data_IF_034764250493
#
_entry.id   IF_034764250493
#
_cell.length_a   1.000
_cell.length_b   1.000
_cell.length_c   1.000
_cell.angle_alpha   90.00
_cell.angle_beta   90.00
_cell.angle_gamma   90.00
#
_symmetry.space_group_name_H-M   'P 1'
#
loop_
_entity.id
_entity.type
_entity.pdbx_description
1 polymer ?
#
# COMPACT_ATOMS: atom_id res chain seq x y z
N UNK A 1 0.65 19.41 8.82
CA UNK A 1 1.82 19.44 8.69
C UNK A 1 2.15 18.73 7.10
N UNK A 2 2.69 18.40 6.28
CA UNK A 2 3.30 17.47 5.11
C UNK A 2 3.96 16.66 6.12
N UNK A 3 3.96 15.29 6.18
CA UNK A 3 4.66 14.30 6.15
C UNK A 3 5.76 14.14 5.26
N UNK A 4 6.88 14.57 5.69
CA UNK A 4 8.42 14.50 5.01
C UNK A 4 8.88 13.32 5.59
N UNK A 5 8.39 12.15 6.16
CA UNK A 5 9.26 11.46 6.68
C UNK A 5 9.96 10.26 5.58
N UNK A 6 11.20 9.89 5.98
CA UNK A 6 11.98 9.07 4.45
C UNK A 6 10.76 7.68 4.73
N UNK A 7 9.96 7.25 3.74
CA UNK A 7 9.74 5.88 3.53
C UNK A 7 10.63 5.05 3.30
N UNK A 8 11.29 4.33 4.54
CA UNK A 8 12.17 2.95 3.93
C UNK A 8 11.45 1.90 4.31
N UNK A 9 11.25 0.84 2.74
CA UNK A 9 10.76 -0.03 2.64
C UNK A 9 10.83 -1.34 3.47
N UNK A 10 10.36 -1.78 4.39
CA UNK A 10 10.51 -2.45 5.49
C UNK A 10 9.05 -2.69 6.12
N UNK A 11 8.09 -2.85 5.27
CA UNK A 11 6.67 -3.63 4.83
C UNK A 11 6.83 -4.16 4.08
N UNK A 12 5.55 -5.69 4.39
CA UNK A 12 5.66 -7.26 3.78
C UNK A 12 4.05 -7.04 3.12
N UNK A 13 3.75 -7.47 2.07
CA UNK A 13 2.52 -7.97 2.10
C UNK A 13 2.29 -9.65 1.72
N UNK A 14 1.16 -10.39 1.66
CA UNK A 14 1.12 -11.53 1.46
C UNK A 14 -0.57 -11.65 1.47
N UNK A 15 -0.49 -12.72 0.07
CA UNK A 15 -1.93 -12.65 -0.11
C UNK A 15 -1.99 -14.47 -0.29
N UNK A 16 -3.16 -15.14 0.10
CA UNK A 16 -2.92 -16.56 -0.01
C UNK A 16 -4.64 -16.95 -0.07
N UNK A 17 -4.71 -17.63 -1.06
CA UNK A 17 -6.21 -18.22 -1.40
C UNK A 17 -5.80 -19.92 -0.96
N UNK A 18 -6.61 -21.13 -0.13
CA UNK A 18 -6.50 -22.56 -0.29
C UNK A 18 -8.01 -23.28 -1.11
N UNK A 19 -7.52 -24.50 -1.15
CA UNK A 19 -8.51 -25.52 -1.54
C UNK A 19 -9.78 -25.25 -1.37
N UNK A 20 -9.54 -24.72 0.14
CA UNK A 20 -10.99 -24.92 0.73
C UNK A 20 -11.85 -23.60 0.41
N UNK A 21 -11.58 -22.90 -0.06
CA UNK A 21 -11.72 -21.25 -0.09
C UNK A 21 -11.62 -20.46 0.82
N UNK A 22 -10.80 -20.48 1.86
CA UNK A 22 -10.13 -19.66 2.81
C UNK A 22 -9.49 -18.59 1.84
N UNK A 23 -9.33 -17.23 2.30
CA UNK A 23 -8.52 -16.47 1.86
C UNK A 23 -7.96 -15.50 2.77
N UNK A 24 -6.80 -15.12 2.67
CA UNK A 24 -6.05 -14.47 3.42
C UNK A 24 -5.59 -12.93 2.89
N UNK A 25 -5.48 -12.13 3.51
CA UNK A 25 -4.79 -10.53 3.06
C UNK A 25 -4.54 -10.14 4.41
N UNK A 26 -2.29 -10.97 4.23
CA UNK A 26 -1.64 -9.83 5.41
C UNK A 26 -0.72 -8.94 4.99
N UNK A 27 -1.22 -7.76 5.92
CA UNK A 27 0.21 -6.99 5.51
C UNK A 27 0.84 -6.61 7.31
N UNK A 28 2.48 -6.84 7.13
CA UNK A 28 2.78 -6.62 8.18
C UNK A 28 4.09 -5.75 8.27
N UNK A 29 4.82 -5.28 9.28
CA UNK A 29 5.64 -3.97 9.18
C UNK A 29 6.35 -4.76 10.33
N UNK A 30 7.53 -3.66 10.46
CA UNK A 30 9.06 -3.17 11.50
C UNK A 30 8.23 -1.77 11.53
N UNK A 31 8.16 -1.06 11.05
CA UNK A 31 7.86 0.24 10.33
C UNK A 31 8.72 0.71 9.58
N UNK A 32 10.09 1.12 10.26
CA UNK A 32 11.57 1.55 10.13
C UNK A 32 12.43 0.31 9.12
N UNK A 33 13.16 0.31 8.36
CA UNK A 33 14.17 -1.04 7.97
C UNK A 33 15.15 -1.68 9.28
N UNK A 34 15.24 -1.35 10.79
CA UNK A 34 15.79 -2.20 11.28
C UNK A 34 15.05 -1.79 12.37
N UNK A 35 13.51 -1.61 12.03
CA UNK A 35 12.64 -1.02 13.80
C UNK A 35 13.30 -0.76 14.51
N UNK A 36 12.75 -0.87 15.60
CA UNK A 36 13.49 -0.08 17.07
C UNK A 36 14.90 -0.19 17.15
N UNK A 37 15.36 -0.99 16.00
CA UNK A 37 17.17 -1.16 16.18
C UNK A 37 16.96 -2.39 17.62
N UNK A 38 16.22 -2.71 18.14
CA UNK A 38 16.18 -3.74 19.32
C UNK A 38 15.97 -4.74 18.78
N UNK A 39 17.07 -6.28 18.89
CA UNK A 39 16.04 -7.43 18.56
C UNK A 39 16.15 -8.61 20.00
N UNK A 40 14.94 -8.86 20.00
CA UNK A 40 14.93 -10.13 21.09
C UNK A 40 14.69 -11.78 20.07
N UNK A 41 14.73 -13.07 20.74
CA UNK A 41 14.79 -14.25 20.69
C UNK A 41 15.13 -14.49 18.65
N UNK A 42 16.11 -13.38 18.81
CA UNK A 42 16.41 -13.96 17.16
C UNK A 42 15.78 -12.97 16.25
N UNK A 43 14.82 -12.32 16.41
CA UNK A 43 14.16 -10.90 15.52
C UNK A 43 13.98 -9.10 15.66
N UNK A 44 14.11 -8.77 15.16
CA UNK A 44 13.93 -7.61 15.36
C UNK A 44 12.22 -6.65 15.75
N UNK A 45 12.42 -5.93 16.64
CA UNK A 45 11.25 -5.24 17.31
C UNK A 45 10.79 -4.31 16.44
N UNK A 46 9.50 -4.18 15.99
CA UNK A 46 8.87 -2.35 15.30
C UNK A 46 9.41 -1.07 16.49
N UNK A 47 9.25 -0.59 15.43
CA UNK A 47 9.03 1.00 16.15
C UNK A 47 7.68 1.68 15.51
N UNK A 48 6.95 1.21 15.75
CA UNK A 48 4.98 1.17 15.06
C UNK A 48 4.64 2.63 16.05
N UNK A 49 5.08 2.90 17.55
CA UNK A 49 4.80 3.78 17.91
C UNK A 49 5.28 5.35 17.50
N UNK A 50 6.31 5.26 16.60
CA UNK A 50 6.62 6.49 15.77
C UNK A 50 5.97 6.88 14.96
N UNK A 51 4.97 5.88 14.36
CA UNK A 51 3.33 6.55 13.60
C UNK A 51 2.93 7.83 14.62
N UNK A 52 2.43 7.39 15.63
CA UNK A 52 1.94 8.86 16.15
C UNK A 52 2.74 10.30 16.09
N UNK A 53 1.63 11.17 16.44
CA UNK A 53 2.52 12.50 15.95
C UNK A 53 3.25 12.69 17.09
N UNK A 54 4.39 13.26 17.14
CA UNK A 54 5.40 13.73 18.03
C UNK A 54 4.82 14.98 18.63
N UNK A 55 3.84 15.64 17.88
CA UNK A 55 2.94 16.77 18.92
C UNK A 55 1.85 16.37 19.40
N UNK A 56 1.12 17.27 20.52
CA UNK A 56 -0.24 16.50 20.93
C UNK A 56 -0.77 17.93 20.13
N UNK A 57 -0.48 19.07 19.76
CA UNK A 57 -1.39 20.23 19.44
C UNK A 57 -0.33 20.80 18.45
N UNK A 58 -1.47 21.27 17.55
CA UNK A 58 -1.28 22.17 16.25
C UNK A 58 -1.98 23.48 16.42
N UNK A 59 -1.30 24.97 16.14
CA UNK A 59 -2.14 25.66 16.28
C UNK A 59 -3.20 25.65 17.76
N UNK A 60 -3.00 25.31 18.53
CA UNK A 60 -4.21 24.61 19.67
C UNK A 60 -5.23 23.97 19.70
N UNK A 61 -5.13 23.11 18.77
CA UNK A 61 -6.27 22.48 18.23
C UNK A 61 -5.46 21.08 18.44
N UNK A 62 -6.35 19.90 19.43
CA UNK A 62 -5.13 18.54 19.59
C UNK A 62 -5.28 17.45 18.08
N UNK A 63 -4.26 17.37 18.03
CA UNK A 63 -4.13 16.41 16.68
C UNK A 63 -4.39 15.21 16.80
N UNK A 64 -5.32 14.95 16.10
CA UNK A 64 -6.55 13.60 16.32
C UNK A 64 -5.57 12.47 16.26
N UNK A 65 -3.94 12.01 15.60
CA UNK A 65 -3.41 11.09 15.42
C UNK A 65 -1.90 11.49 17.14
N UNK A 66 -2.59 12.23 17.72
CA UNK A 66 -1.61 12.11 19.26
C UNK A 66 -1.37 11.15 19.65
N UNK A 67 -0.47 11.02 20.46
CA UNK A 67 -0.73 9.58 21.80
C UNK A 67 -1.68 10.20 23.47
N UNK A 68 -2.00 9.05 22.88
CA UNK A 68 -2.97 9.13 24.05
C UNK A 68 -3.35 7.78 24.30
N UNK A 69 -3.72 7.48 26.12
CA UNK A 69 -4.47 6.23 26.29
C UNK A 69 -4.77 4.51 25.96
N UNK A 70 -5.09 3.82 25.36
CA UNK A 70 -6.29 3.39 24.34
C UNK A 70 -5.78 3.25 22.70
N UNK A 71 -5.35 4.64 22.40
CA UNK A 71 -5.02 4.79 21.01
C UNK A 71 -3.73 3.88 20.54
N UNK A 72 -4.20 3.35 19.16
CA UNK A 72 -3.13 2.57 18.28
C UNK A 72 -2.80 4.24 17.02
N UNK A 73 -1.39 4.06 16.90
CA UNK A 73 -0.64 4.75 15.99
C UNK A 73 -1.87 5.06 14.43
N UNK A 74 -1.83 5.99 13.84
CA UNK A 74 -2.28 5.62 12.32
C UNK A 74 -1.62 4.29 11.40
N UNK A 75 -2.06 4.39 10.86
CA UNK A 75 -1.61 3.28 9.53
C UNK A 75 -2.17 3.34 8.28
N UNK A 76 -1.40 2.86 7.21
CA UNK A 76 -1.96 3.22 6.12
C UNK A 76 -1.49 1.58 5.75
N UNK A 77 -1.50 0.56 6.35
CA UNK A 77 -1.43 -0.52 5.68
C UNK A 77 -3.10 -1.17 5.43
N UNK A 78 -3.64 -1.63 3.75
CA UNK A 78 -4.62 -1.78 3.46
C UNK A 78 -4.99 -3.20 3.04
N UNK A 79 -4.55 -4.36 3.68
CA UNK A 79 -4.92 -5.87 3.42
C UNK A 79 -6.38 -5.78 3.20
N UNK A 80 -6.71 -6.38 2.03
CA UNK A 80 -8.26 -6.11 1.43
C UNK A 80 -8.64 -7.40 0.57
N UNK A 81 -9.90 -7.97 0.90
CA UNK A 81 -10.80 -9.04 0.27
C UNK A 81 -11.52 -8.53 -0.57
N UNK A 82 -11.36 -8.34 -1.54
CA UNK A 82 -13.34 -7.94 -2.30
C UNK A 82 -14.39 -9.42 -2.20
N UNK A 83 -15.39 -9.15 -2.34
CA UNK A 83 -16.12 -10.50 -2.26
C UNK A 83 -17.59 -9.68 -3.19
N UNK A 84 -17.70 -10.88 -3.96
CA UNK A 84 -18.81 -10.45 -4.59
C UNK A 84 -19.88 -12.11 -4.76
N UNK A 85 -21.16 -11.55 -4.34
CA UNK A 85 -22.50 -12.00 -3.67
C UNK A 85 -21.38 -13.48 -2.42
N UNK A 86 -20.78 -12.90 -1.81
CA UNK A 86 -20.66 -13.21 -0.40
C UNK A 86 -19.27 -13.77 -0.38
N UNK A 87 -18.61 -14.00 -1.96
CA UNK A 87 -17.52 -14.98 -1.95
C UNK A 87 -16.22 -14.26 -2.63
N UNK A 88 -15.09 -14.63 -2.03
CA UNK A 88 -13.93 -14.16 -1.95
C UNK A 88 -13.77 -13.98 -3.94
N UNK A 89 -13.29 -12.67 -4.41
CA UNK A 89 -13.27 -13.18 -5.77
C UNK A 89 -11.65 -11.99 -5.81
N UNK A 90 -11.11 -11.22 -4.93
CA UNK A 90 -9.56 -10.93 -5.16
C UNK A 90 -9.06 -10.41 -3.56
N UNK A 91 -8.52 -10.79 -3.35
CA UNK A 91 -7.30 -10.55 -2.54
C UNK A 91 -6.22 -9.90 -2.86
N UNK A 92 -6.01 -8.61 -1.65
CA UNK A 92 -4.70 -8.19 -2.67
C UNK A 92 -4.25 -6.88 -1.12
N UNK A 93 -3.00 -6.56 -1.56
CA UNK A 93 -2.56 -5.58 -0.35
C UNK A 93 -0.86 -5.32 -0.91
N UNK A 94 -0.41 -4.32 -0.23
CA UNK A 94 1.02 -3.19 -0.70
C UNK A 94 1.73 -3.00 0.66
N UNK A 95 3.23 -3.17 0.57
CA UNK A 95 3.78 -2.30 1.20
C UNK A 95 3.81 -1.02 0.43
N UNK A 96 4.78 0.38 1.24
CA UNK A 96 4.61 1.81 0.60
C UNK A 96 4.22 3.00 1.51
N UNK A 97 4.54 2.50 2.52
CA UNK A 97 4.16 3.52 3.79
C UNK A 97 2.88 4.38 3.11
N UNK A 98 2.53 5.39 3.40
CA UNK A 98 1.58 6.44 3.40
C UNK A 98 0.85 6.19 1.97
N UNK A 99 1.53 5.66 0.92
CA UNK A 99 0.59 5.56 -0.19
C UNK A 99 0.19 4.44 -0.57
N UNK A 100 0.38 3.13 0.05
CA UNK A 100 -0.40 1.96 -0.02
C UNK A 100 -2.25 2.02 -0.27
N UNK A 101 -2.55 2.99 0.45
CA UNK A 101 -4.01 2.92 0.62
C UNK A 101 -4.42 3.22 -1.44
N UNK A 102 -3.12 4.44 -1.44
CA UNK A 102 -3.35 4.72 -2.87
C UNK A 102 -2.79 3.20 -3.88
N UNK A 103 -2.20 2.13 -3.89
CA UNK A 103 -1.86 1.86 -4.12
C UNK A 103 -2.57 0.40 -4.54
N UNK A 104 -3.17 -0.05 -3.45
CA UNK A 104 -4.37 -0.63 -3.34
C UNK A 104 -5.38 -0.36 -4.62
N UNK A 105 -5.88 0.96 -3.79
CA UNK A 105 -6.99 1.27 -4.43
C UNK A 105 -7.17 1.26 -5.88
N UNK A 106 -5.79 2.10 -6.60
CA UNK A 106 -5.66 1.40 -7.98
C UNK A 106 -5.65 0.10 -8.92
N UNK A 107 -5.09 -0.45 -8.12
CA UNK A 107 -5.24 -1.74 -8.60
C UNK A 107 -6.37 -2.64 -8.51
N UNK A 108 -7.29 -2.11 -7.81
CA UNK A 108 -8.37 -2.89 -7.35
C UNK A 108 -9.54 -2.21 -8.27
N UNK A 109 -9.48 -0.80 -8.90
CA UNK A 109 -9.99 0.17 -10.09
C UNK A 109 -9.24 -0.43 -11.65
N UNK A 110 -8.02 -0.80 -11.38
CA UNK A 110 -7.39 -1.47 -12.85
C UNK A 110 -7.98 -2.69 -12.84
N UNK A 111 -8.12 -3.54 -11.72
CA UNK A 111 -8.68 -5.08 -12.47
C UNK A 111 -9.99 -5.33 -12.52
N UNK A 112 -10.84 -4.42 -11.91
CA UNK A 112 -12.74 -4.46 -11.35
C UNK A 112 -12.99 -3.65 -12.72
N UNK A 113 -12.87 -2.53 -12.50
CA UNK A 113 -13.25 -1.57 -13.37
C UNK A 113 -12.67 -1.52 -15.25
N UNK A 114 -11.35 -1.62 -15.12
CA UNK A 114 -10.75 -1.85 -16.40
C UNK A 114 -10.89 -2.99 -16.92
N UNK A 115 -11.18 -3.71 -16.28
CA UNK A 115 -10.80 -5.58 -16.67
C UNK A 115 -9.71 -5.68 -16.58
N UNK A 116 -8.39 -5.13 -16.30
CA UNK A 116 -7.30 -5.88 -16.30
C UNK A 116 -6.92 -7.64 -15.84
N UNK A 117 -6.02 -7.92 -15.96
CA UNK A 117 -6.11 -9.34 -15.10
C UNK A 117 -5.08 -8.75 -14.29
N UNK A 118 -4.72 -9.94 -13.03
CA UNK A 118 -4.42 -9.52 -11.93
C UNK A 118 -2.64 -8.64 -12.16
N UNK A 119 -1.92 -9.75 -12.60
CA UNK A 119 -0.42 -9.30 -12.90
C UNK A 119 -0.81 -8.01 -13.88
N UNK A 120 -1.11 -7.70 -14.96
CA UNK A 120 -1.48 -6.43 -15.55
C UNK A 120 -1.98 -5.37 -14.10
N UNK A 121 -2.98 -5.36 -13.39
CA UNK A 121 -3.46 -4.91 -12.63
C UNK A 121 -2.29 -4.09 -11.44
N UNK A 122 -1.37 -4.83 -10.85
CA UNK A 122 -0.70 -4.64 -10.30
C UNK A 122 0.41 -3.85 -10.85
N UNK A 123 1.10 -4.24 -11.89
CA UNK A 123 1.50 -4.04 -13.00
C UNK A 123 1.63 -2.18 -13.30
N UNK A 124 0.33 -1.79 -13.41
CA UNK A 124 -0.30 -0.34 -14.23
C UNK A 124 0.79 1.06 -12.81
N UNK A 125 1.26 1.98 -13.87
CA UNK A 125 2.07 2.75 -13.26
C UNK A 125 1.18 4.03 -11.95
N UNK A 126 1.84 4.28 -11.12
CA UNK A 126 1.26 4.41 -9.79
C UNK A 126 1.03 6.27 -9.67
N UNK A 127 -0.31 6.50 -9.53
CA UNK A 127 -0.50 8.27 -9.57
C UNK A 127 -0.70 8.15 -8.35
N UNK A 128 -0.64 9.04 -7.07
CA UNK A 128 -1.07 9.37 -6.16
C UNK A 128 -1.33 10.60 -5.42
N UNK A 129 -2.76 10.78 -5.15
CA UNK A 129 -2.23 12.18 -4.63
C UNK A 129 -2.53 11.87 -3.37
N UNK A 130 -1.54 12.56 -2.30
CA UNK A 130 -1.69 12.63 -0.53
C UNK A 130 -1.51 13.86 -0.50
N UNK A 131 -2.10 14.58 0.44
CA UNK A 131 -2.98 15.87 0.81
C UNK A 131 -1.31 16.97 0.21
N UNK A 132 -1.89 17.76 -0.55
CA UNK A 132 -0.74 18.51 -1.09
C UNK A 132 -0.02 18.05 -2.68
N UNK A 133 0.51 17.08 -2.39
CA UNK A 133 1.29 16.51 -3.47
C UNK A 133 0.54 15.69 -4.31
N UNK A 134 0.89 15.88 -6.05
CA UNK A 134 0.47 14.72 -6.57
C UNK A 134 1.94 13.54 -7.03
N UNK A 135 1.34 12.69 -6.84
CA UNK A 135 3.12 11.61 -7.18
C UNK A 135 2.88 10.77 -8.16
N UNK A 136 3.47 10.98 -9.19
CA UNK A 136 3.28 10.53 -10.45
C UNK A 136 4.82 9.29 -10.21
N UNK A 137 4.50 8.46 -11.02
CA UNK A 137 5.93 7.18 -11.40
C UNK A 137 6.23 8.00 -12.45
N UNK A 138 8.01 7.78 -12.14
CA UNK A 138 9.07 8.45 -12.57
C UNK A 138 9.42 7.14 -13.43
N UNK A 139 9.91 7.94 -15.24
CA UNK A 139 10.48 6.56 -16.01
C UNK A 139 9.27 5.93 -17.12
N UNK A 140 7.76 6.35 -16.37
CA UNK A 140 6.30 5.05 -16.92
C UNK A 140 5.77 6.69 -18.03
N UNK A 141 4.72 6.08 -18.78
CA UNK A 141 3.85 7.29 -18.99
C UNK A 141 3.15 8.27 -18.92
N UNK A 142 2.92 8.09 -17.05
CA UNK A 142 2.33 8.99 -16.14
C UNK A 142 2.94 10.13 -16.38
N UNK A 143 4.77 10.07 -16.90
CA UNK A 143 5.22 11.58 -17.55
C UNK A 143 4.50 12.85 -18.23
N UNK A 144 4.06 12.42 -18.91
CA UNK A 144 3.05 12.98 -19.87
C UNK A 144 1.73 13.59 -19.06
N UNK A 145 1.78 13.16 -17.80
CA UNK A 145 0.29 13.81 -17.18
C UNK A 145 0.38 14.76 -16.16
N UNK A 146 2.08 15.45 -16.28
CA UNK A 146 2.63 16.21 -15.14
C UNK A 146 1.69 17.70 -15.69
N UNK A 147 1.95 18.14 -17.16
CA UNK A 147 1.50 19.63 -17.38
C UNK A 147 -0.50 19.65 -17.11
N UNK A 148 -0.96 18.52 -17.60
CA UNK A 148 -2.38 18.32 -17.61
C UNK A 148 -3.01 18.42 -15.74
N UNK A 149 -2.31 17.98 -15.16
CA UNK A 149 -2.42 17.80 -13.71
C UNK A 149 -1.60 19.42 -12.94
N UNK A 150 -0.68 19.78 -13.34
CA UNK A 150 -0.56 21.15 -13.17
C UNK A 150 -1.60 22.25 -13.50
N UNK A 151 -1.97 22.32 -14.34
CA UNK A 151 -3.11 23.10 -15.12
C UNK A 151 -4.06 23.22 -14.87
N UNK A 152 -4.72 21.87 -13.83
CA UNK A 152 -5.34 21.53 -13.03
C UNK A 152 -5.67 22.54 -11.54
N UNK A 153 -4.69 22.67 -11.00
CA UNK A 153 -3.87 23.50 -10.31
C UNK A 153 -3.36 22.57 -9.25
N UNK A 154 -2.38 20.93 -9.43
CA UNK A 154 -2.55 20.30 -8.85
C UNK A 154 -0.74 20.39 -8.62
N UNK A 155 0.01 20.07 -7.55
CA UNK A 155 1.48 20.20 -7.24
C UNK A 155 1.87 18.73 -7.72
N UNK A 156 2.41 18.68 -8.77
CA UNK A 156 3.03 17.50 -9.34
C UNK A 156 4.39 16.76 -8.77
N UNK A 157 4.69 15.41 -8.65
CA UNK A 157 6.47 15.15 -8.18
C UNK A 157 6.33 13.83 -8.72
N UNK A 158 7.46 14.09 -10.09
CA UNK A 158 7.97 12.74 -10.70
C UNK A 158 8.72 12.22 -9.13
N UNK A 159 8.58 10.50 -9.05
CA UNK A 159 9.24 9.99 -8.03
C UNK A 159 9.50 8.52 -8.27
N UNK A 160 10.42 7.78 -8.04
CA UNK A 160 10.01 6.56 -8.06
C UNK A 160 9.37 6.04 -7.07
N UNK A 161 8.06 5.39 -7.36
CA UNK A 161 7.66 4.99 -6.50
C UNK A 161 7.90 3.72 -6.18
N UNK A 162 7.87 3.25 -4.91
CA UNK A 162 8.16 1.64 -4.64
C UNK A 162 6.97 0.76 -4.15
N UNK A 163 6.11 0.63 -4.48
CA UNK A 163 5.05 -0.61 -4.09
C UNK A 163 5.59 -2.13 -3.83
N UNK A 164 4.47 -3.15 -3.84
CA UNK A 164 5.29 -4.54 -3.69
C UNK A 164 3.61 -5.56 -3.44
N UNK A 165 2.55 -4.76 -4.58
CA UNK A 165 1.70 -5.06 -4.66
C UNK A 165 1.77 -6.75 -4.73
N UNK A 166 1.23 -7.52 -4.31
CA UNK A 166 0.76 -8.52 -4.51
C UNK A 166 -0.86 -9.06 -3.97
N UNK A 167 -1.48 -9.86 -5.22
CA UNK A 167 -2.49 -10.47 -5.24
C UNK A 167 -3.35 -11.61 -5.94
N UNK A 168 -4.37 -11.90 -5.62
CA UNK A 168 -4.70 -13.33 -5.95
C UNK A 168 -6.21 -12.94 -6.57
N UNK A 169 -6.58 -13.17 -8.18
CA UNK A 169 -7.83 -12.77 -8.39
C UNK A 169 -8.52 -14.94 -7.77
N UNK A 170 -9.72 -14.70 -7.74
CA UNK A 170 -10.02 -15.81 -7.58
C UNK A 170 -11.40 -16.14 -8.24
N UNK A 171 -11.28 -16.86 -9.93
CA UNK A 171 -12.22 -16.96 -10.36
C UNK A 171 -13.17 -18.77 -10.66
N UNK A 172 -13.98 -18.87 -10.92
CA UNK A 172 -14.87 -19.96 -11.23
C UNK A 172 -13.88 -21.23 -12.19
N UNK A 173 -12.74 -20.74 -13.45
CA UNK A 173 -12.07 -21.26 -13.76
C UNK A 173 -10.54 -21.79 -12.73
N UNK A 174 -10.54 -20.97 -11.86
CA UNK A 174 -8.88 -21.08 -11.14
C UNK A 174 -8.63 -19.65 -10.48
N UNK A 175 -7.58 -20.07 -10.08
CA UNK A 175 -6.59 -19.04 -8.98
C UNK A 175 -5.71 -18.04 -10.23
N UNK A 176 -5.45 -16.71 -10.39
CA UNK A 176 -4.76 -16.37 -10.90
C UNK A 176 -4.26 -14.65 -10.08
N UNK A 177 -2.43 -15.64 -9.47
CA UNK A 177 -1.68 -14.82 -9.10
C UNK A 177 -1.34 -13.36 -9.89
N UNK A 178 -0.85 -12.60 -8.63
CA UNK A 178 -0.18 -11.01 -9.59
C UNK A 178 1.06 -10.86 -8.46
N UNK A 179 2.15 -10.59 -8.97
CA UNK A 179 3.23 -10.18 -8.35
C UNK A 179 3.86 -8.67 -8.87
N UNK A 180 3.93 -7.71 -8.09
CA UNK A 180 4.38 -6.13 -8.15
C UNK A 180 5.90 -6.14 -9.12
N UNK A 181 6.42 -5.71 -10.15
CA UNK A 181 7.69 -5.81 -10.75
C UNK A 181 8.63 -4.67 -9.88
N UNK A 182 8.44 -4.01 -9.03
CA UNK A 182 9.09 -3.07 -8.44
C UNK A 182 10.02 -3.29 -7.29
N UNK A 183 9.35 -4.84 -6.64
CA UNK A 183 9.86 -5.45 -5.51
C UNK A 183 10.39 -6.71 -6.19
N UNK A 184 11.05 -7.11 -5.17
CA UNK A 184 10.99 -8.81 -5.19
C UNK A 184 9.62 -9.38 -4.52
N UNK A 185 9.10 -10.26 -5.20
CA UNK A 185 7.47 -11.03 -5.00
C UNK A 185 7.35 -12.30 -5.95
N UNK A 186 6.72 -13.16 -5.65
CA UNK A 186 6.42 -14.29 -6.86
C UNK A 186 5.11 -14.54 -6.52
N UNK A 187 3.97 -14.73 -7.06
CA UNK A 187 2.89 -15.92 -7.29
C UNK A 187 3.59 -17.13 -7.79
N UNK A 188 2.88 -18.21 -6.80
CA UNK A 188 3.08 -19.59 -6.74
C UNK A 188 2.12 -19.99 -6.84
N UNK A 189 1.40 -21.41 -6.85
CA UNK A 189 0.46 -22.14 -7.65
C UNK A 189 0.20 -23.35 -7.32
N UNK A 190 0.01 -24.07 -6.70
CA UNK A 190 -0.32 -25.78 -6.91
C UNK A 190 -0.86 -26.29 -7.89
#
# INVERSE_FOLDING_TARGET
ADDVSLELPSTSHISIADSYGNALSMTTTIENGFGSRLMTNGFLLNNELTDFSFSSVSDGVPIANRVEPGKRPRSSMSPTIVLKDGLPTLVIGSPGGSRIIGYVAKAIVAHIDWGMNVQAAVSVPHAVNRFGTFDLEKSTSLENMVEPLEALGYKVKLRALNSGLHAISIAKDGLAGGADPRREGIALGQ
#
